data_IF_640836681761
#
_entry.id   IF_640836681761
#
_cell.length_a   1.000
_cell.length_b   1.000
_cell.length_c   1.000
_cell.angle_alpha   90.00
_cell.angle_beta   90.00
_cell.angle_gamma   90.00
#
_symmetry.space_group_name_H-M   'P 1'
#
loop_
_entity.id
_entity.type
_entity.pdbx_description
1 polymer ?
#
# COMPACT_ATOMS: atom_id res chain seq x y z
N UNK A 1 19.75 -7.59 -39.06
CA UNK A 1 18.40 -8.27 -38.38
C UNK A 1 17.11 -7.65 -39.46
N UNK A 2 16.45 -8.35 -39.82
CA UNK A 2 15.38 -7.65 -40.39
C UNK A 2 14.26 -7.13 -39.42
N UNK A 3 13.40 -5.68 -39.55
CA UNK A 3 12.48 -4.95 -38.57
C UNK A 3 11.87 -6.29 -38.02
N UNK A 4 11.06 -6.80 -38.91
CA UNK A 4 9.76 -7.80 -38.57
C UNK A 4 10.41 -8.46 -37.46
N UNK A 5 11.86 -9.03 -37.41
CA UNK A 5 12.36 -9.75 -36.55
C UNK A 5 12.52 -8.98 -35.06
N UNK A 6 12.89 -7.41 -35.06
CA UNK A 6 12.75 -6.82 -33.48
C UNK A 6 11.80 -6.73 -33.18
N UNK A 7 10.46 -6.73 -34.58
CA UNK A 7 9.17 -6.11 -34.03
C UNK A 7 8.64 -7.35 -33.09
N UNK A 8 9.05 -8.76 -33.27
CA UNK A 8 8.48 -9.79 -32.97
C UNK A 8 9.37 -10.01 -31.07
N UNK A 9 10.46 -9.51 -31.24
CA UNK A 9 11.26 -9.63 -29.93
C UNK A 9 10.46 -8.74 -29.06
N UNK A 10 10.32 -7.79 -29.46
CA UNK A 10 9.96 -6.69 -28.31
C UNK A 10 8.93 -6.97 -28.40
N UNK A 11 7.72 -7.19 -29.09
CA UNK A 11 6.32 -7.98 -28.63
C UNK A 11 5.87 -9.08 -27.29
N UNK A 12 7.06 -10.20 -27.84
CA UNK A 12 7.53 -11.53 -27.13
C UNK A 12 7.69 -10.77 -25.37
N UNK A 13 9.07 -9.65 -25.59
CA UNK A 13 9.07 -9.16 -24.55
C UNK A 13 8.22 -8.51 -23.73
N UNK A 14 7.45 -7.88 -24.11
CA UNK A 14 6.44 -7.20 -23.38
C UNK A 14 5.35 -8.36 -22.90
N UNK A 15 4.90 -9.00 -23.47
CA UNK A 15 4.26 -10.18 -23.62
C UNK A 15 4.72 -10.71 -21.54
N UNK A 16 5.92 -11.37 -21.91
CA UNK A 16 6.37 -12.03 -21.01
C UNK A 16 6.35 -10.96 -19.72
N UNK A 17 6.80 -9.31 -19.74
CA UNK A 17 7.07 -8.54 -18.77
C UNK A 17 5.28 -8.46 -18.26
N UNK A 18 4.20 -8.61 -19.10
CA UNK A 18 2.84 -7.97 -18.59
C UNK A 18 2.71 -8.97 -17.58
N UNK A 19 2.85 -10.76 -17.39
CA UNK A 19 2.61 -11.05 -16.56
C UNK A 19 3.36 -11.04 -14.84
N UNK A 20 4.31 -10.05 -15.11
CA UNK A 20 5.32 -9.83 -14.06
C UNK A 20 5.96 -8.55 -13.62
N UNK A 21 4.73 -7.88 -14.77
CA UNK A 21 5.24 -6.44 -14.68
C UNK A 21 4.28 -5.33 -13.76
N UNK A 22 4.86 -4.50 -12.93
CA UNK A 22 4.40 -3.71 -12.06
C UNK A 22 4.15 -2.14 -13.05
N UNK A 23 3.07 -1.98 -12.33
CA UNK A 23 2.72 -0.41 -12.84
C UNK A 23 2.56 0.35 -11.75
N UNK A 24 3.04 1.20 -11.83
CA UNK A 24 2.40 2.94 -11.27
C UNK A 24 1.69 3.37 -11.35
N UNK A 25 0.41 3.41 -10.89
CA UNK A 25 -0.85 4.15 -10.68
C UNK A 25 -1.17 5.27 -9.73
N UNK A 26 -2.11 6.56 -10.37
CA UNK A 26 -2.33 7.29 -9.17
C UNK A 26 -3.85 6.78 -8.44
N UNK A 27 -4.03 7.02 -7.66
CA UNK A 27 -5.08 6.23 -6.75
C UNK A 27 -5.71 8.07 -5.72
N UNK A 28 -6.78 7.66 -5.92
CA UNK A 28 -7.29 9.00 -4.83
C UNK A 28 -7.84 8.22 -3.29
N UNK A 29 -7.86 8.64 -2.37
CA UNK A 29 -7.78 8.30 -0.90
C UNK A 29 -9.84 8.25 -1.05
N UNK A 30 -10.52 7.52 -0.73
CA UNK A 30 -11.71 7.87 -0.79
C UNK A 30 -11.80 7.93 0.94
N UNK A 31 -11.90 7.21 1.52
CA UNK A 31 -12.23 7.21 3.03
C UNK A 31 -10.86 6.18 3.93
N UNK A 32 -10.84 6.03 5.13
CA UNK A 32 -10.07 5.66 6.21
C UNK A 32 -10.46 5.42 6.98
N UNK A 33 -10.02 3.98 7.70
CA UNK A 33 -10.33 3.78 9.12
C UNK A 33 -9.04 3.59 10.35
N UNK A 34 -9.14 3.78 11.20
CA UNK A 34 -8.22 3.56 12.13
C UNK A 34 -8.76 3.86 13.58
N UNK A 35 -8.85 1.89 13.83
CA UNK A 35 -9.29 1.66 15.28
C UNK A 35 -9.04 0.04 14.95
N UNK A 36 -10.37 -0.31 16.22
CA UNK A 36 -10.43 -1.47 16.14
C UNK A 36 -11.58 -2.51 15.61
N UNK A 37 -10.66 -3.76 15.33
CA UNK A 37 -11.64 -4.43 14.33
C UNK A 37 -11.44 -6.05 14.59
N UNK A 38 -12.52 -6.49 13.96
CA UNK A 38 -12.05 -8.70 14.47
C UNK A 38 -11.41 -8.81 15.53
N UNK A 39 -12.06 -8.73 16.39
CA UNK A 39 -11.85 -9.33 18.37
C UNK A 39 -11.03 -8.16 18.60
N UNK A 40 -11.02 -7.11 18.60
CA UNK A 40 -10.22 -5.65 19.23
C UNK A 40 -8.65 -5.42 18.72
N UNK A 41 -8.65 -6.34 17.47
CA UNK A 41 -7.27 -5.83 16.89
C UNK A 41 -7.07 -4.56 16.53
N UNK A 42 -5.88 -3.80 17.32
CA UNK A 42 -6.35 -2.56 16.16
C UNK A 42 -5.24 -2.57 15.18
N UNK A 43 -6.53 -1.82 14.12
CA UNK A 43 -5.61 -1.85 12.42
C UNK A 43 -5.95 -0.26 11.89
N UNK A 44 -5.45 0.02 10.72
CA UNK A 44 -5.64 0.79 9.79
C UNK A 44 -6.01 0.17 8.42
N UNK A 45 -6.92 0.73 7.87
CA UNK A 45 -7.56 0.57 6.16
C UNK A 45 -7.37 2.42 5.84
N UNK A 46 -6.91 2.17 4.42
CA UNK A 46 -6.95 3.22 3.06
C UNK A 46 -7.84 2.58 1.66
N UNK A 47 -8.75 3.21 2.37
CA UNK A 47 -9.73 2.68 1.04
C UNK A 47 -9.49 3.55 -0.23
N UNK A 48 -8.59 3.00 -1.31
CA UNK A 48 -8.54 3.39 -2.52
C UNK A 48 -9.50 3.68 -3.56
N UNK A 49 -9.42 4.43 -4.90
CA UNK A 49 -10.08 4.28 -5.88
C UNK A 49 -9.04 4.59 -7.24
N UNK A 50 -9.07 3.93 -8.43
CA UNK A 50 -8.31 3.95 -9.05
C UNK A 50 -8.66 3.87 -10.44
N UNK A 51 -8.22 4.10 -11.25
CA UNK A 51 -9.27 3.80 -12.68
C UNK A 51 -8.82 2.62 -12.77
N UNK A 52 -10.15 1.78 -12.88
CA UNK A 52 -10.78 1.02 -13.38
C UNK A 52 -10.85 -0.60 -12.07
N UNK A 53 -10.79 0.40 -10.96
CA UNK A 53 -10.73 -0.67 -9.80
C UNK A 53 -10.78 0.25 -8.38
N UNK A 54 -11.23 -0.32 -7.09
CA UNK A 54 -11.03 0.26 -5.79
C UNK A 54 -10.53 -1.02 -5.28
N UNK A 55 -9.86 -0.52 -4.16
CA UNK A 55 -9.11 -1.57 -3.17
C UNK A 55 -8.91 -0.68 -1.75
N UNK A 56 -8.44 -1.67 -0.67
CA UNK A 56 -8.52 -1.47 0.76
C UNK A 56 -6.91 -1.58 0.42
N UNK A 57 -6.00 -0.38 1.36
CA UNK A 57 -4.78 -1.00 1.79
C UNK A 57 -4.34 -0.74 3.01
N UNK A 58 -3.96 -1.89 3.79
CA UNK A 58 -3.42 -2.14 4.93
C UNK A 58 -4.11 -3.18 5.66
N UNK A 59 -4.98 -2.97 6.72
CA UNK A 59 -5.12 -4.31 7.58
C UNK A 59 -4.26 -5.18 8.61
N UNK A 60 -3.19 -4.53 8.68
CA UNK A 60 -2.02 -4.42 9.79
C UNK A 60 -2.63 -4.94 11.10
N UNK A 61 -1.93 -5.59 12.19
CA UNK A 61 -1.92 -5.61 13.20
C UNK A 61 -0.97 -4.61 13.83
N UNK A 62 -1.44 -3.43 14.38
CA UNK A 62 -0.61 -2.36 15.23
C UNK A 62 -0.26 -2.38 16.46
N UNK A 63 -0.97 -3.63 17.22
CA UNK A 63 -1.05 -4.05 18.41
C UNK A 63 -0.70 -5.50 18.27
N UNK A 64 -0.12 -6.58 19.79
CA UNK A 64 -0.28 -7.95 19.38
C UNK A 64 -0.59 -7.91 20.71
N UNK A 65 -1.28 -9.29 20.91
CA UNK A 65 -1.62 -10.41 22.21
C UNK A 65 -0.61 -10.80 23.11
N UNK A 66 -0.45 -10.40 24.51
CA UNK A 66 0.61 -10.61 25.09
C UNK A 66 -0.16 -11.60 26.29
N UNK A 67 0.76 -13.10 25.87
CA UNK A 67 0.34 -13.89 26.78
C UNK A 67 0.67 -13.87 28.19
N UNK A 68 1.78 -13.30 29.14
CA UNK A 68 2.07 -12.47 29.41
C UNK A 68 1.06 -11.52 30.92
N UNK A 69 0.44 -10.95 29.85
CA UNK A 69 -0.84 -10.06 30.80
C UNK A 69 -2.09 -10.37 30.38
N UNK A 70 -2.02 -11.47 29.37
CA UNK A 70 -3.52 -11.42 28.85
C UNK A 70 -4.73 -10.38 28.17
N UNK A 71 -3.63 -9.58 27.47
CA UNK A 71 -4.03 -8.27 27.48
C UNK A 71 -3.19 -8.03 25.95
N UNK A 72 -4.11 -7.03 24.96
CA UNK A 72 -2.86 -6.32 23.85
C UNK A 72 -2.30 -5.73 24.12
N UNK A 73 -1.35 -5.58 23.70
CA UNK A 73 -0.07 -3.97 24.13
C UNK A 73 -0.05 -3.51 22.78
N UNK A 74 0.84 -2.31 22.96
CA UNK A 74 0.61 -1.40 22.19
C UNK A 74 2.17 -1.28 21.27
N UNK A 75 2.42 -1.52 19.56
CA UNK A 75 3.93 -1.38 19.34
C UNK A 75 4.46 -0.06 19.30
N UNK A 76 5.44 0.52 19.83
CA UNK A 76 6.09 1.91 19.23
C UNK A 76 6.10 2.11 17.25
N UNK A 77 6.05 0.90 16.81
CA UNK A 77 6.86 0.78 15.99
C UNK A 77 5.29 0.90 14.83
N UNK A 78 4.20 0.36 15.45
CA UNK A 78 3.11 1.05 14.68
C UNK A 78 2.55 2.50 14.28
N UNK A 79 3.10 3.17 15.66
CA UNK A 79 2.75 5.01 15.67
C UNK A 79 3.77 5.20 14.36
N UNK A 80 4.96 4.73 14.61
CA UNK A 80 6.09 5.05 13.31
C UNK A 80 5.48 5.13 12.18
N UNK A 81 4.81 3.72 11.90
CA UNK A 81 4.36 3.35 10.82
C UNK A 81 2.92 4.27 10.16
N UNK A 82 2.46 4.89 10.74
CA UNK A 82 0.61 5.83 11.14
C UNK A 82 1.95 7.19 10.69
N UNK A 83 2.97 7.84 10.79
CA UNK A 83 3.68 8.78 10.94
C UNK A 83 4.28 8.48 9.33
N UNK A 84 4.64 7.78 8.98
CA UNK A 84 5.20 7.23 7.66
C UNK A 84 4.30 7.18 6.65
N UNK A 85 3.22 7.26 6.85
CA UNK A 85 1.75 6.88 5.84
C UNK A 85 1.59 9.08 5.53
N UNK A 86 1.76 9.52 6.73
CA UNK A 86 1.25 10.62 6.86
C UNK A 86 2.04 11.56 5.97
N UNK A 87 3.68 11.05 5.79
CA UNK A 87 4.78 11.99 5.46
C UNK A 87 4.65 11.33 4.52
N UNK A 88 4.45 10.21 3.77
CA UNK A 88 4.47 10.05 2.35
C UNK A 88 3.44 10.73 1.48
N UNK A 89 2.41 11.10 2.08
CA UNK A 89 0.82 11.24 1.80
C UNK A 89 1.40 13.15 1.50
N UNK A 90 2.26 13.21 2.81
CA UNK A 90 1.92 14.91 2.58
C UNK A 90 1.19 15.55 3.22
N UNK A 91 0.51 15.30 4.83
CA UNK A 91 -0.72 15.66 5.44
C UNK A 91 -0.02 15.68 6.92
N UNK A 92 -0.64 16.64 7.72
CA UNK A 92 -0.29 16.51 8.85
C UNK A 92 -1.25 15.30 9.64
N UNK A 93 -2.14 15.21 9.37
CA UNK A 93 -3.40 14.63 10.24
C UNK A 93 -3.81 13.35 9.36
N UNK A 94 -4.44 12.72 10.30
CA UNK A 94 -4.63 10.98 9.59
C UNK A 94 -6.46 11.56 8.66
N UNK A 95 -7.14 12.30 9.61
CA UNK A 95 -8.51 12.93 8.71
C UNK A 95 -8.21 13.97 7.79
N UNK A 96 -7.00 14.19 7.79
CA UNK A 96 -6.72 15.07 5.94
C UNK A 96 -6.19 14.10 5.10
N UNK A 97 -6.66 12.59 5.09
CA UNK A 97 -6.08 11.64 3.92
C UNK A 97 -7.16 11.60 2.88
N UNK A 98 -8.52 11.28 3.30
CA UNK A 98 -9.41 11.58 2.15
C UNK A 98 -9.62 12.70 1.19
N UNK A 99 -9.49 12.26 0.29
CA UNK A 99 -9.81 13.09 -1.01
C UNK A 99 -8.47 13.20 -1.80
N UNK A 100 -7.13 12.68 -1.09
CA UNK A 100 -6.08 13.28 -1.37
C UNK A 100 -5.10 11.90 -3.00
N UNK A 101 -4.74 12.40 -3.48
CA UNK A 101 -4.18 11.30 -4.10
C UNK A 101 -2.43 11.02 -4.21
N UNK A 102 -2.21 9.49 -4.40
CA UNK A 102 -1.16 8.97 -4.33
C UNK A 102 -0.84 8.22 -5.10
N UNK A 103 0.53 7.28 -5.24
CA UNK A 103 1.02 6.68 -6.52
C UNK A 103 0.81 5.24 -5.50
N UNK A 104 0.52 4.32 -6.36
CA UNK A 104 0.34 2.48 -5.88
C UNK A 104 1.47 2.01 -6.99
N UNK A 105 1.86 0.79 -6.23
CA UNK A 105 2.36 -0.02 -7.22
C UNK A 105 1.20 -1.20 -7.44
N UNK A 106 1.11 -1.71 -8.73
CA UNK A 106 -0.16 -2.72 -8.86
C UNK A 106 0.19 -3.55 -10.20
N UNK A 107 0.20 -5.00 -9.34
CA UNK A 107 0.92 -6.13 -9.71
C UNK A 107 0.15 -6.73 -10.81
N UNK A 108 -1.18 -6.61 -11.07
CA UNK A 108 -1.89 -7.05 -11.83
C UNK A 108 -3.31 -7.21 -11.10
N UNK A 109 -4.31 -7.83 -11.92
CA UNK A 109 -5.50 -7.90 -11.61
C UNK A 109 -5.73 -8.81 -10.34
N UNK A 110 -6.35 -8.84 -8.93
CA UNK A 110 -6.76 -9.81 -8.10
C UNK A 110 -5.12 -9.17 -6.62
N UNK A 111 -4.21 -8.28 -7.59
CA UNK A 111 -3.10 -8.77 -6.46
C UNK A 111 -3.47 -7.43 -5.01
N UNK A 112 -2.43 -7.57 -4.09
CA UNK A 112 -3.07 -6.92 -2.74
C UNK A 112 -1.80 -5.36 -2.97
N UNK A 113 -2.43 -4.46 -2.54
CA UNK A 113 -1.48 -3.05 -2.84
C UNK A 113 -0.68 -2.63 -1.50
N UNK A 114 0.81 -3.18 -1.71
CA UNK A 114 1.19 -2.64 -0.31
C UNK A 114 2.45 -1.79 0.13
N UNK A 115 2.15 -0.84 -0.99
CA UNK A 115 3.11 0.34 -1.26
C UNK A 115 2.57 1.43 -1.98
N UNK A 116 2.87 2.52 -1.02
CA UNK A 116 2.05 3.49 -0.96
C UNK A 116 3.55 4.76 -1.89
N UNK A 117 3.05 6.01 -2.66
CA UNK A 117 4.03 6.61 -2.99
C UNK A 117 3.63 7.89 -2.73
N UNK A 118 4.14 9.24 -2.84
CA UNK A 118 3.75 10.53 -2.91
C UNK A 118 3.59 10.78 -4.67
N UNK A 119 2.22 12.09 -4.50
CA UNK A 119 1.66 12.00 -6.11
C UNK A 119 2.88 12.53 -7.08
N UNK A 120 3.46 13.68 -6.14
CA UNK A 120 5.11 14.33 -7.11
C UNK A 120 6.19 13.91 -6.49
N UNK A 121 6.36 13.50 -5.23
CA UNK A 121 8.07 12.94 -4.60
C UNK A 121 8.11 11.98 -4.66
N UNK A 122 9.61 11.27 -4.81
CA UNK A 122 10.17 9.93 -5.01
C UNK A 122 10.23 9.92 -3.72
N UNK A 123 9.00 9.58 -2.75
CA UNK A 123 8.66 9.03 -1.28
C UNK A 123 7.94 7.66 -1.52
N UNK A 124 8.37 6.91 -1.15
CA UNK A 124 7.77 5.55 -1.24
C UNK A 124 7.53 4.76 0.26
N UNK A 125 6.66 4.51 0.88
CA UNK A 125 6.52 3.21 1.87
C UNK A 125 5.94 2.17 1.69
N UNK A 126 7.26 1.23 1.88
CA UNK A 126 6.79 -0.13 1.82
C UNK A 126 6.06 -0.98 3.03
N UNK A 127 4.76 -1.25 2.62
CA UNK A 127 3.88 -1.42 4.33
C UNK A 127 4.49 -2.78 4.39
N UNK A 128 4.59 -3.77 3.54
CA UNK A 128 4.34 -5.30 4.06
C UNK A 128 5.72 -5.11 4.32
N UNK A 129 6.79 -4.59 3.71
CA UNK A 129 8.31 -4.67 4.32
C UNK A 129 8.84 -3.87 5.43
N UNK A 130 8.04 -2.60 6.66
CA UNK A 130 8.06 -2.37 7.34
C UNK A 130 7.72 -3.09 8.07
N UNK A 131 5.86 -3.87 8.45
CA UNK A 131 5.03 -4.59 9.24
C UNK A 131 6.16 -6.38 8.87
N UNK A 132 6.42 -6.28 8.12
CA UNK A 132 7.59 -8.08 8.02
C UNK A 132 8.68 -7.90 8.78
N UNK A 133 8.89 -6.50 9.15
CA UNK A 133 10.24 -6.91 10.39
C UNK A 133 9.62 -6.44 11.82
N UNK A 134 8.51 -6.55 11.91
CA UNK A 134 8.34 -6.32 13.11
C UNK A 134 7.78 -7.50 13.79
N UNK A 135 6.82 -8.21 12.69
CA UNK A 135 6.39 -9.41 13.11
C UNK A 135 7.51 -10.45 13.08
#
# INVERSE_FOLDING_TARGET
MSGLQMVLTITWNLLQNNEKSMEIKNAKIISTMLGREDHGIMTFMIYIDTCGFSCGIGGYCLDEFSSATQTRVFRAESMEAISKILEVVGVDKWEDLPGKYIRIEYNGFGSIVTKIGNIIEEKWFDLKEFFGKIG
#
